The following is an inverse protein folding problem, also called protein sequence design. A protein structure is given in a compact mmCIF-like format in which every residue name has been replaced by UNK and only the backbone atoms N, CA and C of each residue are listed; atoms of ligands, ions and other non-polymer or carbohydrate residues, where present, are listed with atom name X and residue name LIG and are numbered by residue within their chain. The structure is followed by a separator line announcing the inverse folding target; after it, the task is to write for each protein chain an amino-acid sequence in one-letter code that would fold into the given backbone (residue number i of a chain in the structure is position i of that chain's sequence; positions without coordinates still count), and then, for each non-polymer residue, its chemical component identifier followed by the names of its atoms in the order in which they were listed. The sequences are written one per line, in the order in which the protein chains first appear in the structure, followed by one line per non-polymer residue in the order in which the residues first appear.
data_IF_310786208018
#
_entry.id   IF_310786208018
#
_cell.length_a   1.000
_cell.length_b   1.000
_cell.length_c   1.000
_cell.angle_alpha   90.00
_cell.angle_beta   90.00
_cell.angle_gamma   90.00
#
_symmetry.space_group_name_H-M   'P 1'
#
loop_
_entity.id
_entity.type
_entity.pdbx_description
1 polymer ?
#
# COMPACT_ATOMS: atom_id res chain seq x y z
N UNK A 1 3.49 22.99 9.78
CA UNK A 1 2.48 23.86 10.08
C UNK A 1 0.69 23.81 10.30
N UNK A 2 0.76 22.67 9.15
CA UNK A 2 -0.93 22.03 9.24
C UNK A 2 -0.65 20.62 9.43
N UNK A 3 -0.05 19.67 9.46
CA UNK A 3 0.06 18.20 9.84
C UNK A 3 0.09 18.22 11.46
N UNK A 4 -0.97 17.47 11.78
CA UNK A 4 -1.40 16.72 13.17
C UNK A 4 -2.27 17.65 13.74
N UNK A 5 -2.59 18.86 12.78
CA UNK A 5 -3.74 19.58 13.55
C UNK A 5 -5.06 18.62 13.61
N UNK A 6 -6.13 19.45 14.69
CA UNK A 6 -7.65 18.92 14.04
C UNK A 6 -8.15 19.85 13.67
N UNK A 7 -7.84 20.93 13.12
CA UNK A 7 -8.60 22.13 12.44
C UNK A 7 -8.90 21.69 11.04
N UNK A 8 -10.25 21.60 10.27
CA UNK A 8 -10.66 20.94 8.96
C UNK A 8 -9.89 22.17 8.12
N UNK A 9 -9.74 22.99 8.00
CA UNK A 9 -8.96 23.93 6.81
C UNK A 9 -7.51 23.45 6.48
N UNK A 10 -7.22 23.12 7.73
CA UNK A 10 -5.45 22.43 7.86
C UNK A 10 -5.33 21.05 7.29
N UNK A 11 -6.37 20.29 7.88
CA UNK A 11 -6.54 19.19 7.10
C UNK A 11 -7.02 19.31 5.48
N UNK A 12 -8.05 19.89 5.14
CA UNK A 12 -8.17 20.16 3.69
C UNK A 12 -6.64 20.86 2.93
N UNK A 13 -5.96 21.12 3.17
CA UNK A 13 -4.41 21.45 3.17
C UNK A 13 -4.01 20.78 2.95
N UNK A 14 -3.80 20.03 4.05
CA UNK A 14 -2.75 18.72 3.79
C UNK A 14 -3.19 17.83 2.64
N UNK A 15 -4.67 17.69 2.21
CA UNK A 15 -5.51 16.29 1.87
C UNK A 15 -5.23 17.63 0.32
N UNK A 16 -5.37 18.37 -0.38
CA UNK A 16 -4.61 19.08 -1.42
C UNK A 16 -3.61 18.58 -1.60
N UNK A 17 -2.51 19.12 -0.93
CA UNK A 17 -1.01 18.79 -1.30
C UNK A 17 -0.60 17.57 -1.55
N UNK A 18 -1.56 16.43 -1.34
CA UNK A 18 -1.51 14.97 -1.40
C UNK A 18 -1.77 14.27 -2.41
N UNK A 19 -2.98 15.10 -3.12
CA UNK A 19 -2.99 15.06 -4.38
C UNK A 19 -2.56 15.91 -5.62
N UNK A 20 -1.71 16.99 -5.03
CA UNK A 20 -0.65 18.14 -5.97
C UNK A 20 0.62 17.35 -6.17
N UNK A 21 0.64 16.15 -5.03
CA UNK A 21 2.06 15.46 -5.23
C UNK A 21 1.73 14.24 -6.06
N UNK A 22 0.72 13.82 -6.11
CA UNK A 22 0.12 12.88 -6.81
C UNK A 22 0.64 11.48 -6.03
N UNK A 23 0.09 11.38 -4.70
CA UNK A 23 0.86 10.65 -3.59
C UNK A 23 -0.13 9.45 -4.24
N UNK A 24 -1.62 9.56 -4.42
CA UNK A 24 -2.67 8.33 -4.55
C UNK A 24 -1.79 7.51 -5.74
N UNK A 25 -1.36 7.89 -6.77
CA UNK A 25 -0.38 7.41 -8.23
C UNK A 25 0.54 6.49 -7.76
N UNK A 26 1.30 7.15 -6.44
CA UNK A 26 2.80 7.21 -6.57
C UNK A 26 2.52 5.93 -5.35
N UNK A 27 1.57 5.79 -4.25
CA UNK A 27 1.01 5.22 -3.65
C UNK A 27 0.47 3.67 -4.53
N UNK A 28 -0.21 4.07 -5.65
CA UNK A 28 -0.61 2.77 -6.20
C UNK A 28 0.65 2.10 -7.15
N UNK A 29 1.18 2.62 -7.73
CA UNK A 29 2.79 2.57 -8.57
C UNK A 29 3.84 1.77 -7.37
N UNK A 30 3.68 1.99 -6.21
CA UNK A 30 4.38 1.28 -5.04
C UNK A 30 3.91 0.17 -4.28
N UNK A 31 3.05 -0.06 -4.59
CA UNK A 31 1.84 -1.34 -4.66
C UNK A 31 1.98 -2.57 -5.29
N UNK A 32 1.65 -1.75 -6.27
CA UNK A 32 2.22 -3.09 -7.84
C UNK A 32 3.13 -3.23 -7.49
N UNK A 33 4.11 -3.00 -7.03
CA UNK A 33 5.75 -3.23 -7.43
C UNK A 33 6.12 -3.87 -5.63
N UNK A 34 6.05 -3.66 -5.51
CA UNK A 34 5.59 -4.21 -3.87
C UNK A 34 4.75 -6.12 -3.75
N UNK A 35 3.92 -6.01 -4.43
CA UNK A 35 3.49 -6.93 -4.93
C UNK A 35 3.99 -7.93 -5.77
N UNK A 36 4.67 -7.76 -6.72
CA UNK A 36 5.26 -8.21 -7.89
C UNK A 36 6.78 -8.85 -7.32
N UNK A 37 7.02 -7.56 -6.64
CA UNK A 37 8.33 -8.05 -5.64
C UNK A 37 8.51 -9.38 -4.51
N UNK A 38 7.50 -9.70 -3.78
CA UNK A 38 6.87 -9.86 -2.72
C UNK A 38 6.16 -11.49 -3.85
N UNK A 39 5.48 -11.40 -4.79
CA UNK A 39 5.40 -12.21 -5.66
C UNK A 39 6.54 -13.26 -6.25
N UNK A 40 7.05 -12.51 -6.22
CA UNK A 40 8.30 -13.08 -7.38
C UNK A 40 9.40 -13.84 -5.94
N UNK A 41 9.65 -13.06 -5.16
CA UNK A 41 10.15 -14.07 -3.63
C UNK A 41 9.51 -15.06 -3.22
N UNK A 42 8.17 -15.32 -3.11
CA UNK A 42 7.70 -16.30 -2.97
C UNK A 42 7.81 -17.87 -3.65
N UNK A 43 7.83 -17.42 -5.38
CA UNK A 43 7.96 -18.27 -6.26
C UNK A 43 9.38 -18.94 -6.25
N UNK A 44 10.45 -18.08 -5.40
CA UNK A 44 12.19 -18.42 -5.17
C UNK A 44 12.31 -19.14 -4.27
N UNK A 45 10.70 -19.83 -3.50
CA UNK A 45 11.01 -20.40 -2.53
C UNK A 45 11.05 -21.80 -2.75
N UNK A 46 11.89 -22.45 -1.86
CA UNK A 46 11.69 -24.58 -2.37
C UNK A 46 10.85 -24.60 -1.90
N UNK A 47 10.02 -25.87 -2.88
CA UNK A 47 8.73 -26.80 -2.61
C UNK A 47 8.36 -26.98 -1.70
N UNK A 48 8.87 -27.15 -0.35
CA UNK A 48 8.21 -27.79 0.35
C UNK A 48 8.23 -26.66 1.40
N UNK A 49 7.69 -25.50 0.99
CA UNK A 49 7.10 -24.40 1.46
C UNK A 49 5.75 -24.00 0.94
N UNK A 50 5.05 -23.95 1.94
CA UNK A 50 3.82 -24.07 1.14
C UNK A 50 3.31 -21.94 0.40
N UNK A 51 3.46 -22.06 -0.79
CA UNK A 51 3.80 -21.11 -1.29
C UNK A 51 2.30 -20.11 -1.31
N UNK A 52 0.70 -20.92 -1.43
CA UNK A 52 -0.56 -20.48 -1.29
C UNK A 52 -0.90 -20.05 -0.29
N UNK A 53 0.03 -20.18 1.21
CA UNK A 53 -0.45 -19.36 2.42
C UNK A 53 0.42 -18.07 2.20
N UNK A 54 1.32 -17.69 2.21
CA UNK A 54 2.32 -16.55 1.50
C UNK A 54 1.42 -15.55 0.49
N UNK A 55 0.83 -16.28 -0.44
CA UNK A 55 0.02 -15.68 -1.68
C UNK A 55 -1.29 -14.99 -1.03
N UNK A 56 -2.09 -16.17 -0.52
CA UNK A 56 -3.44 -15.94 0.34
C UNK A 56 -3.41 -14.56 2.09
N UNK A 57 -2.00 -14.81 2.25
CA UNK A 57 -1.21 -13.37 3.19
C UNK A 57 -1.66 -12.17 3.05
N UNK A 58 -0.68 -12.12 1.75
CA UNK A 58 -0.29 -11.10 1.04
C UNK A 58 -2.10 -10.22 0.62
N UNK A 59 -2.58 -11.14 -0.27
CA UNK A 59 -4.11 -10.84 -0.77
C UNK A 59 -4.79 -9.85 0.49
N UNK A 60 -4.85 -10.83 1.81
CA UNK A 60 -5.38 -10.25 2.80
C UNK A 60 -5.06 -9.03 3.16
N UNK A 61 -3.32 -8.70 3.19
CA UNK A 61 -3.01 -7.56 3.73
C UNK A 61 -3.61 -6.04 2.70
N UNK A 62 -3.46 -7.06 1.26
CA UNK A 62 -3.87 -5.42 0.44
C UNK A 62 -4.84 -5.83 0.14
N UNK A 63 -6.05 -6.31 0.58
CA UNK A 63 -7.29 -5.95 0.93
C UNK A 63 -7.82 -5.01 1.86
N UNK A 64 -7.12 -5.44 2.98
CA UNK A 64 -7.48 -4.37 4.03
C UNK A 64 -7.37 -3.32 3.80
N UNK A 65 -6.51 -2.72 3.03
CA UNK A 65 -5.41 -1.10 2.73
C UNK A 65 -6.71 -0.45 1.97
N UNK A 66 -7.83 -1.22 1.19
CA UNK A 66 -8.88 -0.68 0.41
C UNK A 66 -10.20 -0.85 1.30
N UNK A 67 -10.65 -1.22 2.46
CA UNK A 67 -11.31 -0.90 3.17
C UNK A 67 -11.72 0.28 4.44
N UNK A 68 -10.33 1.49 3.85
CA UNK A 68 -10.43 2.50 5.52
C UNK A 68 -10.50 3.57 3.87
#
# INVERSE_FOLDING_TARGET
ECYGSADLDKLARVRDLYDELALPAVYTANERESYNRITSQIEQLPDRLPHDLFHNYLQIVLRQNYLY
#
